data_IF_049325688977
#
_entry.id   IF_049325688977
#
_cell.length_a   1.000
_cell.length_b   1.000
_cell.length_c   1.000
_cell.angle_alpha   90.00
_cell.angle_beta   90.00
_cell.angle_gamma   90.00
#
_symmetry.space_group_name_H-M   'P 1'
#
loop_
_entity.id
_entity.type
_entity.pdbx_description
1 polymer ?
#
# COMPACT_ATOMS: atom_id res chain seq x y z
N UNK A 1 21.13 5.85 -10.43
CA UNK A 1 20.06 4.81 -9.22
C UNK A 1 19.87 5.27 -7.73
N UNK A 2 21.44 5.79 -7.26
CA UNK A 2 21.61 6.31 -5.97
C UNK A 2 20.91 6.86 -5.15
N UNK A 3 20.51 7.90 -5.65
CA UNK A 3 19.98 9.63 -4.89
C UNK A 3 18.83 8.75 -4.20
N UNK A 4 17.84 7.93 -4.91
CA UNK A 4 16.75 7.55 -3.97
C UNK A 4 16.89 6.58 -2.80
N UNK A 5 18.07 5.91 -2.64
CA UNK A 5 18.64 4.42 -1.84
C UNK A 5 19.44 5.86 -0.71
N UNK A 6 20.08 6.34 -1.37
CA UNK A 6 20.55 8.20 -0.44
C UNK A 6 19.65 8.34 0.85
N UNK A 7 18.53 8.79 -0.28
CA UNK A 7 17.30 9.60 1.03
C UNK A 7 17.01 8.91 1.73
N UNK A 8 16.49 7.67 1.32
CA UNK A 8 16.18 6.66 1.73
C UNK A 8 16.57 6.08 2.95
N UNK A 9 17.71 6.34 2.58
CA UNK A 9 18.55 5.62 4.00
C UNK A 9 18.03 6.25 5.34
N UNK A 10 18.08 7.63 5.40
CA UNK A 10 17.34 8.15 6.50
C UNK A 10 16.05 7.65 7.40
N UNK A 11 15.75 6.53 6.93
CA UNK A 11 14.55 6.61 7.09
C UNK A 11 14.23 4.95 7.71
N UNK A 12 15.14 4.44 8.75
CA UNK A 12 14.95 3.13 9.38
C UNK A 12 14.19 1.99 8.95
N UNK A 13 12.53 2.22 8.67
CA UNK A 13 11.52 1.75 8.33
C UNK A 13 11.52 1.44 7.32
N UNK A 14 12.25 2.08 6.22
CA UNK A 14 11.86 2.07 5.09
C UNK A 14 12.91 1.35 4.04
N UNK A 15 12.73 0.73 2.93
CA UNK A 15 13.48 -0.13 2.39
C UNK A 15 12.73 -0.20 0.77
N UNK A 16 14.17 0.02 0.15
CA UNK A 16 13.76 -0.20 -1.40
C UNK A 16 14.55 -1.71 -1.62
N UNK A 17 13.37 -2.04 -2.85
CA UNK A 17 13.96 -3.51 -3.55
C UNK A 17 13.81 -3.07 -4.78
N UNK A 18 14.63 -3.61 -5.36
CA UNK A 18 15.29 -3.41 -6.78
C UNK A 18 15.25 -4.45 -7.68
N UNK A 19 13.79 -5.24 -8.77
CA UNK A 19 14.22 -5.73 -9.40
C UNK A 19 15.34 -6.30 -10.72
N UNK A 20 16.16 -6.85 -10.92
CA UNK A 20 17.15 -7.26 -12.04
C UNK A 20 16.33 -6.94 -13.13
N UNK A 21 15.13 -7.12 -13.49
CA UNK A 21 14.54 -7.11 -14.41
C UNK A 21 13.28 -6.44 -14.50
N UNK A 22 12.61 -5.35 -15.65
CA UNK A 22 10.80 -5.36 -15.08
C UNK A 22 10.12 -6.44 -15.09
N UNK A 23 9.05 -6.29 -13.93
CA UNK A 23 8.60 -7.86 -13.42
C UNK A 23 7.10 -7.39 -13.76
N UNK A 24 6.38 -6.35 -14.08
CA UNK A 24 5.31 -5.61 -13.98
C UNK A 24 4.59 -5.84 -12.78
N UNK A 25 3.67 -5.38 -12.39
CA UNK A 25 2.56 -4.98 -11.09
C UNK A 25 2.90 -6.14 -10.42
N UNK A 26 1.73 -7.24 -10.56
CA UNK A 26 1.53 -8.83 -10.06
C UNK A 26 3.08 -9.29 -9.71
N UNK A 27 4.06 -8.73 -10.59
CA UNK A 27 5.42 -9.97 -9.98
C UNK A 27 6.07 -9.10 -8.93
N UNK A 28 6.09 -7.65 -9.37
CA UNK A 28 6.38 -6.86 -8.01
C UNK A 28 5.94 -7.12 -6.90
N UNK A 29 4.40 -7.29 -7.05
CA UNK A 29 3.91 -7.79 -5.65
C UNK A 29 4.18 -8.94 -4.99
N UNK A 30 4.40 -10.02 -5.73
CA UNK A 30 4.69 -11.10 -5.12
C UNK A 30 6.58 -11.03 -4.71
N UNK A 31 7.28 -10.81 -5.51
CA UNK A 31 8.62 -10.57 -5.21
C UNK A 31 8.20 -9.55 -3.68
N UNK A 32 7.88 -8.41 -3.50
CA UNK A 32 7.86 -7.90 -2.19
C UNK A 32 6.95 -8.77 -1.45
N UNK A 33 6.28 -9.49 -1.03
CA UNK A 33 5.23 -10.51 -0.35
C UNK A 33 6.62 -11.17 -0.07
N UNK A 34 7.48 -12.08 -0.75
CA UNK A 34 8.83 -12.28 -0.13
C UNK A 34 9.58 -11.95 0.77
N UNK A 35 10.20 -10.68 0.29
CA UNK A 35 10.71 -10.21 1.16
C UNK A 35 10.30 -9.71 2.82
N UNK A 36 9.28 -9.26 2.90
CA UNK A 36 8.46 -9.28 4.03
C UNK A 36 8.25 -10.22 4.86
N UNK A 37 8.04 -9.59 5.98
CA UNK A 37 7.78 -10.27 7.16
C UNK A 37 6.88 -10.08 8.09
N UNK A 38 5.76 -8.88 7.76
CA UNK A 38 4.86 -8.61 8.22
C UNK A 38 3.56 -9.67 8.16
N UNK A 39 2.98 -9.82 9.24
CA UNK A 39 1.75 -11.00 9.31
C UNK A 39 0.53 -10.49 8.63
N UNK A 40 0.72 -9.20 8.11
CA UNK A 40 -0.19 -7.97 7.52
C UNK A 40 0.45 -7.23 5.91
N UNK A 41 0.14 -7.29 5.21
CA UNK A 41 1.02 -6.60 3.73
C UNK A 41 -0.21 -5.71 3.09
N UNK A 42 -0.19 -4.47 3.27
CA UNK A 42 -0.88 -3.30 2.56
C UNK A 42 0.11 -2.97 1.26
N UNK A 43 -0.63 -2.82 0.17
CA UNK A 43 0.00 -2.22 -1.23
C UNK A 43 -0.63 -1.19 -1.52
N UNK A 44 0.32 -0.11 -1.86
CA UNK A 44 0.03 1.16 -2.18
C UNK A 44 0.58 2.04 -3.14
N UNK A 45 -0.04 2.25 -4.12
CA UNK A 45 0.05 3.00 -5.35
C UNK A 45 1.16 3.80 -5.14
N UNK A 46 2.55 4.47 -5.89
CA UNK A 46 3.49 5.03 -5.53
C UNK A 46 2.83 6.84 -5.29
N UNK A 47 1.91 6.79 -6.06
CA UNK A 47 1.16 8.47 -5.79
C UNK A 47 -0.20 8.74 -5.09
N UNK A 48 -0.61 7.88 -4.47
CA UNK A 48 -1.30 8.25 -3.13
C UNK A 48 -1.08 8.64 -2.21
N UNK A 49 -1.65 9.24 -1.21
CA UNK A 49 -1.87 10.37 -0.23
C UNK A 49 -2.35 9.67 0.65
N UNK A 50 -2.41 9.21 2.19
CA UNK A 50 -2.99 8.65 3.11
C UNK A 50 -3.67 9.35 4.41
N UNK A 51 -4.90 9.79 4.42
CA UNK A 51 -5.55 10.32 5.21
C UNK A 51 -5.31 10.08 6.47
N UNK A 52 -5.59 10.55 7.36
CA UNK A 52 -5.33 10.23 9.20
C UNK A 52 -6.74 8.86 9.22
N UNK A 53 -6.11 8.23 10.12
CA UNK A 53 -6.88 7.08 10.73
C UNK A 53 -7.03 6.29 9.81
N UNK A 54 -6.46 6.13 8.12
CA UNK A 54 -7.06 5.19 7.42
C UNK A 54 -6.77 3.34 7.75
N UNK A 55 -5.55 3.21 8.28
CA UNK A 55 -5.20 2.22 8.60
C UNK A 55 -5.73 1.31 9.52
N UNK A 56 -6.30 1.53 10.85
CA UNK A 56 -6.66 0.98 11.71
C UNK A 56 -8.00 0.13 12.06
N UNK A 57 -9.55 0.99 10.43
CA UNK A 57 -9.98 0.05 10.53
C UNK A 57 -10.27 -1.41 10.02
N UNK A 58 -9.13 -0.86 8.76
CA UNK A 58 -8.67 -1.67 7.84
C UNK A 58 -8.14 -2.94 8.73
N UNK A 59 -7.15 -2.73 9.35
CA UNK A 59 -6.77 -4.05 10.14
C UNK A 59 -7.80 -4.69 11.37
N UNK A 60 -8.47 -3.96 11.81
CA UNK A 60 -9.61 -3.85 12.93
C UNK A 60 -10.38 -5.18 12.44
N UNK A 61 -10.79 -5.01 10.79
CA UNK A 61 -11.61 -5.51 9.88
C UNK A 61 -10.70 -7.46 9.79
N UNK A 62 -9.42 -7.62 9.95
CA UNK A 62 -8.47 -8.42 9.28
C UNK A 62 -8.30 -9.08 10.79
N UNK A 63 -7.96 -8.48 11.78
CA UNK A 63 -7.80 -9.24 13.12
C UNK A 63 -8.87 -9.92 13.89
N UNK A 64 -10.39 -9.95 13.46
CA UNK A 64 -11.24 -10.30 13.68
C UNK A 64 -11.53 -11.55 12.79
N UNK A 65 -11.22 -11.39 11.49
CA UNK A 65 -11.26 -12.27 10.66
C UNK A 65 -9.95 -12.79 9.48
N UNK A 66 -8.92 -13.69 10.11
CA UNK A 66 -7.63 -13.21 9.18
C UNK A 66 -7.89 -14.13 7.77
N UNK A 67 -9.14 -14.38 7.41
CA UNK A 67 -9.44 -15.19 5.78
C UNK A 67 -10.02 -14.36 5.17
N UNK A 68 -10.13 -12.55 6.00
CA UNK A 68 -10.72 -11.77 5.25
C UNK A 68 -10.12 -11.11 4.34
N UNK A 69 -9.99 -10.45 3.28
CA UNK A 69 -9.31 -9.10 2.17
C UNK A 69 -10.25 -8.47 2.81
N UNK A 70 -9.96 -6.97 2.62
CA UNK A 70 -10.16 -5.63 2.63
C UNK A 70 -9.47 -4.61 1.97
N UNK A 71 -10.84 -3.76 1.18
CA UNK A 71 -10.12 -3.08 0.14
C UNK A 71 -10.48 -1.28 1.02
N UNK A 72 -9.39 -0.55 0.86
CA UNK A 72 -9.75 0.58 1.12
C UNK A 72 -10.63 1.74 0.52
N UNK A 73 -11.46 2.25 0.88
CA UNK A 73 -11.95 3.31 -0.22
C UNK A 73 -10.87 4.17 -0.64
N UNK A 74 -10.94 4.83 -2.03
CA UNK A 74 -10.57 5.42 -3.47
C UNK A 74 -11.32 6.46 -3.37
N UNK A 75 -10.71 7.63 -3.40
CA UNK A 75 -10.64 9.08 -3.68
C UNK A 75 -9.66 9.97 -4.53
N UNK A 76 -10.63 10.45 -5.53
CA UNK A 76 -9.61 11.29 -6.22
C UNK A 76 -8.54 12.52 -5.82
N UNK A 77 -7.53 12.81 -5.97
CA UNK A 77 -6.64 13.79 -6.54
C UNK A 77 -6.26 14.01 -7.51
N UNK A 78 -6.84 15.63 -7.84
CA UNK A 78 -6.54 16.20 -9.32
C UNK A 78 -5.65 16.55 -9.85
N UNK A 79 -4.57 15.32 -10.54
CA UNK A 79 -3.43 15.56 -11.62
C UNK A 79 -2.90 16.63 -11.41
N UNK A 80 -3.15 18.02 -11.80
CA UNK A 80 -2.45 18.99 -12.44
C UNK A 80 -2.71 19.95 -11.42
N UNK A 81 -4.14 20.10 -10.36
CA UNK A 81 -4.22 21.12 -9.41
C UNK A 81 -3.37 20.60 -7.85
N UNK A 82 -3.50 19.70 -7.54
CA UNK A 82 -3.46 18.68 -6.21
C UNK A 82 -4.22 18.71 -5.67
N UNK A 83 -5.52 19.31 -6.01
CA UNK A 83 -6.88 19.47 -5.07
C UNK A 83 -7.28 18.26 -4.87
N UNK A 84 -7.33 17.88 -3.73
CA UNK A 84 -8.35 16.99 -3.26
C UNK A 84 -9.97 16.90 -3.50
N UNK A 85 -10.21 15.77 -3.83
CA UNK A 85 -12.01 16.61 -4.24
C UNK A 85 -12.96 15.66 -3.04
N UNK A 86 -13.43 16.07 -2.58
CA UNK A 86 -14.14 15.47 -1.13
C UNK A 86 -15.30 15.15 -1.28
N UNK A 87 -15.57 15.50 -2.49
CA UNK A 87 -17.13 15.53 -2.74
C UNK A 87 -18.44 14.57 -2.21
N UNK A 88 -18.58 14.67 -1.27
CA UNK A 88 -19.27 13.64 0.02
C UNK A 88 -18.78 12.60 0.29
N UNK A 89 -18.63 12.68 1.05
CA UNK A 89 -18.31 11.35 2.42
C UNK A 89 -17.29 11.61 3.43
N UNK A 90 -17.49 11.12 4.63
CA UNK A 90 -17.25 11.10 5.92
C UNK A 90 -15.83 9.78 5.95
N UNK A 91 -15.11 9.41 4.99
CA UNK A 91 -14.15 8.54 5.29
C UNK A 91 -13.04 7.71 4.40
N UNK A 92 -12.00 7.89 4.54
CA UNK A 92 -10.75 7.63 3.99
C UNK A 92 -10.65 7.68 2.54
N UNK A 93 -9.43 7.85 2.34
CA UNK A 93 -8.64 7.94 0.80
C UNK A 93 -8.06 6.86 0.06
N UNK A 94 -7.53 6.24 -1.23
CA UNK A 94 -6.60 6.07 -2.11
C UNK A 94 -6.95 6.37 -3.30
N UNK A 95 -6.34 5.41 -4.18
CA UNK A 95 -6.88 5.66 -5.76
C UNK A 95 -7.07 4.44 -6.14
N UNK A 96 -8.06 4.00 -7.63
CA UNK A 96 -8.35 2.54 -7.84
C UNK A 96 -7.24 1.82 -8.18
N UNK A 97 -6.65 1.25 -7.75
CA UNK A 97 -5.41 0.54 -7.74
C UNK A 97 -4.69 -0.49 -6.49
N UNK A 98 -5.63 0.13 -5.27
CA UNK A 98 -5.51 -0.63 -4.16
C UNK A 98 -5.92 -1.98 -3.82
N UNK A 99 -5.20 -2.86 -4.19
CA UNK A 99 -6.04 -4.48 -3.80
C UNK A 99 -4.50 -4.72 -2.67
N UNK A 100 -5.69 -4.88 -1.72
CA UNK A 100 -5.06 -6.63 -0.55
C UNK A 100 -3.92 -6.43 0.12
N UNK A 101 -4.86 -6.26 1.65
CA UNK A 101 -4.07 -6.44 2.73
C UNK A 101 -4.14 -8.02 3.45
N UNK A 102 -2.91 -8.96 2.70
CA UNK A 102 -3.17 -10.30 2.76
C UNK A 102 -2.69 -10.78 4.61
N UNK A 103 -4.00 -11.57 5.36
CA UNK A 103 -2.98 -12.10 6.42
C UNK A 103 -2.46 -13.47 5.95
N UNK A 104 -1.28 -13.49 6.03
CA UNK A 104 -0.49 -14.58 5.56
C UNK A 104 -1.13 -16.06 5.28
N UNK A 105 -0.87 -15.74 3.57
CA UNK A 105 -1.19 -16.72 3.40
C UNK A 105 0.34 -17.81 2.99
N UNK A 106 0.07 -18.65 3.77
CA UNK A 106 1.35 -20.31 4.04
C UNK A 106 1.33 -20.48 2.65
N UNK A 107 2.26 -19.76 1.55
CA UNK A 107 2.98 -20.66 0.57
C UNK A 107 3.26 -21.55 0.99
N UNK A 108 3.15 -22.42 1.20
CA UNK A 108 3.52 -23.84 1.45
C UNK A 108 3.32 -24.50 -0.11
#
# INVERSE_FOLDING_TARGET
>A
MQQLDDYMFTYTKVKVVRASKRLGLIRAWLMTTRHSTAPILTYLDSYCECTGGWLEPLLDRITRNSTTFVCLRIDFINGSTLRYDWSSSEYIVASPGVLTLFSNLSLR
#
